data_IF_862739373863
#
_entry.id   IF_862739373863
#
_cell.length_a   1.000
_cell.length_b   1.000
_cell.length_c   1.000
_cell.angle_alpha   90.00
_cell.angle_beta   90.00
_cell.angle_gamma   90.00
#
_symmetry.space_group_name_H-M   'P 1'
#
loop_
_entity.id
_entity.type
_entity.pdbx_description
1 polymer ?
#
# COMPACT_ATOMS: atom_id res chain seq x y z
N UNK A 1 7.94 28.10 -8.42
CA UNK A 1 8.42 27.01 -7.39
C UNK A 1 8.12 25.95 -7.40
N UNK A 2 6.95 25.87 -6.53
CA UNK A 2 6.31 25.01 -6.36
C UNK A 2 5.52 23.73 -7.49
N UNK A 3 5.20 24.72 -8.27
CA UNK A 3 4.49 23.97 -9.76
C UNK A 3 5.45 23.37 -10.24
N UNK A 4 6.32 23.60 -9.96
CA UNK A 4 7.77 23.55 -11.42
C UNK A 4 8.70 21.97 -10.71
N UNK A 5 8.40 22.19 -9.61
CA UNK A 5 9.16 20.84 -8.58
C UNK A 5 7.84 19.74 -9.07
N UNK A 6 6.68 19.76 -9.19
CA UNK A 6 5.39 19.34 -9.27
C UNK A 6 5.58 18.18 -10.88
N UNK A 7 6.01 19.22 -11.64
CA UNK A 7 6.00 18.68 -13.21
C UNK A 7 7.32 17.78 -13.08
N UNK A 8 8.56 18.21 -12.54
CA UNK A 8 9.80 17.53 -12.68
C UNK A 8 9.34 16.70 -11.83
N UNK A 9 8.47 15.90 -10.47
CA UNK A 9 7.93 14.95 -10.20
C UNK A 9 7.37 13.74 -10.68
N UNK A 10 7.03 14.54 -11.43
CA UNK A 10 5.59 13.83 -12.45
C UNK A 10 6.61 13.33 -13.32
N UNK A 11 7.19 13.56 -14.32
CA UNK A 11 8.69 13.25 -14.86
C UNK A 11 9.37 11.95 -14.26
N UNK A 12 9.28 12.19 -13.25
CA UNK A 12 10.59 11.51 -12.59
C UNK A 12 9.66 10.00 -12.56
N UNK A 13 8.48 9.94 -12.39
CA UNK A 13 7.44 9.14 -11.90
C UNK A 13 6.90 8.32 -13.31
N UNK A 14 7.20 9.23 -14.07
CA UNK A 14 6.71 8.54 -15.60
C UNK A 14 7.83 7.68 -15.95
N UNK A 15 9.27 8.02 -16.01
CA UNK A 15 10.05 6.81 -16.03
C UNK A 15 10.34 5.88 -15.35
N UNK A 16 9.63 5.81 -13.92
CA UNK A 16 10.04 4.83 -12.95
C UNK A 16 9.14 4.05 -13.22
N UNK A 17 7.91 4.08 -14.21
CA UNK A 17 6.98 3.47 -14.34
C UNK A 17 7.23 2.50 -15.68
N UNK A 18 8.09 2.89 -16.05
CA UNK A 18 8.40 2.23 -17.41
C UNK A 18 9.31 0.73 -16.76
N UNK A 19 10.45 0.56 -15.46
CA UNK A 19 10.93 -0.20 -14.86
C UNK A 19 10.01 -1.07 -14.35
N UNK A 20 8.52 -1.17 -14.13
CA UNK A 20 7.31 -1.78 -13.40
C UNK A 20 7.09 -3.51 -14.66
N UNK A 21 6.91 -4.51 -13.68
CA UNK A 21 5.93 -5.17 -14.26
C UNK A 21 5.02 -4.83 -14.94
N UNK A 22 4.37 -5.76 -16.46
CA UNK A 22 3.33 -5.15 -17.25
C UNK A 22 1.79 -5.30 -16.76
N UNK A 23 1.58 -6.33 -15.46
CA UNK A 23 0.44 -6.48 -14.53
C UNK A 23 -0.06 -5.14 -13.78
N UNK A 24 1.19 -4.24 -13.29
CA UNK A 24 0.90 -3.06 -12.41
C UNK A 24 1.12 -1.62 -13.20
N UNK A 25 1.69 -2.00 -14.34
CA UNK A 25 2.13 -0.28 -15.17
C UNK A 25 1.03 0.16 -15.95
N UNK A 26 -0.10 -0.70 -16.17
CA UNK A 26 -1.58 -0.19 -16.65
C UNK A 26 -2.27 0.72 -15.28
N UNK A 27 -2.52 0.56 -14.24
CA UNK A 27 -2.89 1.37 -13.28
C UNK A 27 -1.96 2.28 -12.96
N UNK A 28 -0.60 2.19 -12.75
CA UNK A 28 0.38 3.46 -12.15
C UNK A 28 0.17 4.32 -13.79
N UNK A 29 0.10 4.13 -15.10
CA UNK A 29 0.05 4.90 -15.99
C UNK A 29 -1.14 5.76 -16.12
N UNK A 30 -2.13 5.31 -15.25
CA UNK A 30 -3.42 5.79 -15.54
C UNK A 30 -3.64 6.88 -14.42
N UNK A 31 -2.97 6.65 -12.93
CA UNK A 31 -3.11 7.63 -11.65
C UNK A 31 -1.77 8.36 -12.69
N UNK A 32 -0.83 8.29 -12.88
CA UNK A 32 0.10 9.09 -13.69
C UNK A 32 -0.59 10.50 -14.30
N UNK A 33 -1.06 10.38 -15.25
CA UNK A 33 -2.44 10.58 -16.15
C UNK A 33 -2.64 11.94 -15.64
N UNK A 34 -3.51 11.26 -14.76
CA UNK A 34 -4.59 11.63 -13.67
C UNK A 34 -3.85 13.12 -13.16
N UNK A 35 -2.64 12.80 -12.49
CA UNK A 35 -1.91 13.82 -11.61
C UNK A 35 -1.59 14.81 -12.69
N UNK A 36 -0.95 14.38 -14.10
CA UNK A 36 -0.79 15.57 -15.44
C UNK A 36 -1.85 16.78 -15.47
N UNK A 37 -3.08 15.75 -15.37
CA UNK A 37 -4.23 16.56 -15.77
C UNK A 37 -4.11 17.48 -14.88
N UNK A 38 -4.32 17.44 -13.47
CA UNK A 38 -4.28 18.10 -12.46
C UNK A 38 -3.89 19.28 -12.11
N UNK A 39 -1.99 18.81 -12.48
CA UNK A 39 -1.22 20.21 -12.13
C UNK A 39 -1.34 21.25 -13.34
N UNK A 40 -2.09 20.54 -14.56
CA UNK A 40 -2.11 21.38 -15.65
C UNK A 40 -3.22 22.38 -15.01
N UNK A 41 -4.27 21.73 -14.69
CA UNK A 41 -5.62 22.56 -14.70
C UNK A 41 -4.76 23.91 -13.07
N UNK A 42 -4.62 23.26 -12.06
CA UNK A 42 -4.01 24.28 -11.12
C UNK A 42 -3.10 25.05 -11.66
N UNK A 43 -2.46 24.84 -12.71
CA UNK A 43 -1.27 26.11 -13.65
C UNK A 43 -1.93 26.67 -13.87
N UNK A 44 -3.04 26.63 -14.88
CA UNK A 44 -4.04 26.94 -15.63
C UNK A 44 -4.55 28.15 -15.08
N UNK A 45 -5.09 27.82 -13.78
CA UNK A 45 -5.76 28.38 -12.56
C UNK A 45 -5.01 29.71 -12.08
N UNK A 46 -3.61 29.70 -11.51
CA UNK A 46 -2.60 30.22 -10.70
C UNK A 46 -2.38 31.10 -12.12
N UNK A 47 -2.05 30.97 -13.59
CA UNK A 47 -1.82 31.81 -14.51
C UNK A 47 -3.12 32.91 -14.65
N UNK A 48 -4.16 32.16 -14.54
CA UNK A 48 -5.55 33.25 -14.94
C UNK A 48 -5.64 34.15 -13.68
N UNK A 49 -5.52 33.61 -12.52
CA UNK A 49 -5.42 34.73 -11.40
C UNK A 49 -4.35 35.51 -11.24
N UNK A 50 -2.81 35.36 -12.04
CA UNK A 50 -1.93 36.43 -12.26
C UNK A 50 -2.43 37.59 -13.54
N UNK A 51 -2.83 36.95 -14.20
CA UNK A 51 -3.03 38.01 -15.24
C UNK A 51 -4.03 39.07 -15.38
N UNK A 52 -3.56 40.28 -14.82
CA UNK A 52 -4.73 41.58 -14.55
C UNK A 52 -5.56 41.66 -15.98
N UNK A 53 -6.79 41.54 -15.18
CA UNK A 53 -8.25 41.61 -16.36
C UNK A 53 -7.94 43.22 -16.95
N UNK A 54 -6.85 43.62 -17.75
CA UNK A 54 -7.35 44.99 -18.22
C UNK A 54 -7.98 44.60 -19.75
N UNK A 55 -9.80 44.57 -18.88
CA UNK A 55 -10.36 44.55 -19.68
C UNK A 55 -11.87 45.18 -19.00
N UNK A 56 -12.54 46.40 -19.09
CA UNK A 56 -14.00 46.44 -18.92
C UNK A 56 -14.20 47.61 -17.94
N UNK A 57 -13.71 48.83 -18.11
CA UNK A 57 -14.20 50.30 -17.33
C UNK A 57 -14.62 51.24 -18.71
N UNK A 58 -15.71 50.89 -19.25
CA UNK A 58 -17.01 51.76 -19.34
C UNK A 58 -16.51 53.29 -19.74
N UNK A 59 -16.85 53.51 -20.79
CA UNK A 59 -17.29 55.19 -21.08
C UNK A 59 -18.72 55.03 -20.68
N UNK A 60 -19.48 56.59 -20.16
CA UNK A 60 -20.78 57.10 -20.16
C UNK A 60 -21.06 56.78 -18.88
N UNK A 61 -21.25 58.15 -18.39
CA UNK A 61 -21.53 59.29 -18.46
C UNK A 61 -23.16 59.57 -18.22
N UNK A 62 -23.24 60.31 -16.74
CA UNK A 62 -24.62 60.46 -16.54
C UNK A 62 -24.76 61.26 -14.84
N UNK A 63 -24.98 62.53 -14.95
CA UNK A 63 -25.33 63.04 -13.90
C UNK A 63 -26.60 63.43 -14.14
N UNK A 64 -27.57 63.63 -12.62
CA UNK A 64 -27.80 64.39 -12.45
C UNK A 64 -28.05 65.16 -10.90
N UNK A 65 -26.94 66.25 -10.53
CA UNK A 65 -28.08 67.08 -9.65
C UNK A 65 -29.36 66.85 -8.52
N UNK A 66 -29.06 67.01 -7.54
CA UNK A 66 -30.21 66.67 -6.33
C UNK A 66 -31.20 66.00 -6.15
N UNK A 67 -30.94 65.28 -5.13
CA UNK A 67 -31.82 65.05 -4.46
C UNK A 67 -31.87 64.77 -2.58
N UNK A 68 -31.91 65.57 -1.75
CA UNK A 68 -31.85 65.78 -0.87
C UNK A 68 -32.91 64.30 0.33
N UNK A 69 -32.47 63.52 1.41
CA UNK A 69 -33.14 62.55 1.79
C UNK A 69 -32.74 60.87 2.21
N UNK A 70 -31.72 61.40 3.41
CA UNK A 70 -30.20 60.53 3.63
C UNK A 70 -31.25 59.74 4.67
N UNK A 71 -32.44 59.66 5.22
CA UNK A 71 -32.67 58.65 6.40
C UNK A 71 -33.19 57.55 6.38
N UNK A 72 -34.00 57.62 4.40
CA UNK A 72 -34.55 55.88 4.78
C UNK A 72 -34.18 55.30 3.81
N UNK A 73 -32.62 55.54 3.06
CA UNK A 73 -32.05 54.75 2.27
C UNK A 73 -30.87 53.85 2.96
N UNK A 74 -30.35 54.61 4.05
CA UNK A 74 -29.45 53.47 5.31
C UNK A 74 -30.63 52.63 6.11
N UNK A 75 -31.88 52.57 6.44
CA UNK A 75 -32.93 51.98 7.07
C UNK A 75 -32.99 50.69 5.71
N UNK A 76 -32.96 51.36 4.77
CA UNK A 76 -33.83 49.98 3.48
C UNK A 76 -32.10 49.06 3.17
N UNK A 77 -30.61 50.07 3.23
CA UNK A 77 -29.70 48.68 3.22
C UNK A 77 -29.12 48.14 4.38
N UNK A 78 -29.83 48.74 5.68
CA UNK A 78 -29.56 48.24 6.91
C UNK A 78 -30.33 46.86 6.76
N UNK A 79 -31.35 46.81 6.10
CA UNK A 79 -32.75 45.19 6.12
C UNK A 79 -31.90 44.69 4.82
N UNK A 80 -31.30 45.32 3.68
CA UNK A 80 -30.85 43.74 2.94
C UNK A 80 -29.47 43.47 3.81
N UNK A 81 -28.50 44.07 4.34
CA UNK A 81 -27.65 43.60 4.96
C UNK A 81 -27.56 42.78 5.52
N UNK A 82 -28.79 42.71 6.71
CA UNK A 82 -28.99 41.43 7.96
C UNK A 82 -29.63 40.66 6.65
N UNK A 83 -30.86 40.55 5.72
CA UNK A 83 -30.84 39.85 5.31
C UNK A 83 -29.86 38.56 4.22
N UNK A 84 -28.90 39.60 3.90
CA UNK A 84 -27.63 39.44 3.34
C UNK A 84 -26.68 37.46 4.27
N UNK A 85 -26.63 38.62 5.45
CA UNK A 85 -26.29 37.64 6.54
C UNK A 85 -27.13 36.82 6.57
N UNK A 86 -28.26 36.74 7.41
CA UNK A 86 -28.78 35.20 7.02
C UNK A 86 -28.91 34.31 6.39
N UNK A 87 -28.73 34.75 5.25
CA UNK A 87 -29.18 34.04 3.85
C UNK A 87 -27.18 33.23 3.42
N UNK A 88 -25.95 34.22 4.13
CA UNK A 88 -24.94 33.79 4.12
C UNK A 88 -24.61 32.35 5.38
N UNK A 89 -25.58 32.94 6.25
CA UNK A 89 -25.59 31.84 7.50
C UNK A 89 -26.12 30.52 7.20
N UNK A 90 -27.60 30.69 6.44
CA UNK A 90 -27.95 29.54 6.20
C UNK A 90 -27.02 28.81 5.24
N UNK A 91 -26.47 29.22 3.89
CA UNK A 91 -25.59 29.01 3.05
C UNK A 91 -24.33 28.18 3.65
N UNK A 92 -23.93 28.71 4.79
CA UNK A 92 -22.57 27.89 5.49
C UNK A 92 -23.34 26.94 6.81
N UNK A 93 -24.34 27.02 7.12
CA UNK A 93 -25.23 25.77 7.62
C UNK A 93 -25.53 25.05 6.59
N UNK A 94 -25.61 25.13 5.76
CA UNK A 94 -26.29 23.84 4.57
C UNK A 94 -24.85 22.96 4.31
N UNK A 95 -23.79 24.29 4.10
CA UNK A 95 -22.42 23.45 3.48
C UNK A 95 -21.88 22.74 4.53
N UNK A 96 -22.10 23.51 5.87
CA UNK A 96 -21.52 22.22 7.11
C UNK A 96 -22.22 21.10 7.31
N UNK A 97 -23.55 21.09 7.27
CA UNK A 97 -24.51 19.83 6.80
C UNK A 97 -24.21 18.90 6.36
N UNK A 98 -23.58 19.35 4.60
CA UNK A 98 -23.34 18.47 3.57
C UNK A 98 -22.13 17.70 3.98
N UNK A 99 -20.90 18.29 4.65
CA UNK A 99 -19.73 18.23 5.13
C UNK A 99 -20.06 16.95 6.25
N UNK A 100 -20.69 17.08 7.23
CA UNK A 100 -21.19 16.63 7.92
C UNK A 100 -21.87 15.05 7.61
N UNK A 101 -22.64 15.07 6.40
CA UNK A 101 -23.10 13.81 6.46
C UNK A 101 -21.86 12.95 5.47
N UNK A 102 -20.94 13.80 4.30
CA UNK A 102 -19.75 13.23 3.76
C UNK A 102 -19.08 12.76 4.79
N UNK A 103 -18.76 13.17 5.93
CA UNK A 103 -17.79 12.61 7.00
C UNK A 103 -18.65 11.73 7.65
N UNK A 104 -19.61 11.52 8.12
CA UNK A 104 -20.20 10.09 8.57
C UNK A 104 -20.15 9.34 7.41
N UNK A 105 -20.22 9.24 6.39
CA UNK A 105 -20.68 8.74 5.85
C UNK A 105 -18.70 8.10 5.10
N UNK A 106 -17.71 8.57 4.84
CA UNK A 106 -16.62 8.26 4.86
C UNK A 106 -16.06 7.66 6.63
N UNK A 107 -16.60 7.63 7.23
CA UNK A 107 -16.30 7.29 8.54
C UNK A 107 -16.76 5.57 9.13
N UNK A 108 -18.17 6.01 7.87
CA UNK A 108 -18.42 4.33 7.82
C UNK A 108 -17.52 3.14 7.25
N UNK A 109 -17.28 3.91 5.76
CA UNK A 109 -16.70 3.06 4.67
C UNK A 109 -15.51 2.75 5.59
N UNK A 110 -14.94 3.82 6.14
CA UNK A 110 -13.56 3.42 7.14
C UNK A 110 -13.74 2.20 7.83
N UNK A 111 -14.65 2.08 8.91
CA UNK A 111 -15.44 1.29 9.75
C UNK A 111 -15.61 0.08 9.24
N UNK A 112 -16.12 -0.17 8.07
CA UNK A 112 -16.17 -1.11 7.11
C UNK A 112 -14.82 -2.05 6.82
N UNK A 113 -13.97 -1.13 6.66
CA UNK A 113 -12.67 -1.18 5.65
C UNK A 113 -12.16 -1.76 7.09
N UNK A 114 -11.97 -1.27 8.00
CA UNK A 114 -11.57 -1.71 9.26
C UNK A 114 -11.64 -3.29 9.64
N UNK A 115 -13.22 -3.36 9.59
CA UNK A 115 -13.40 -4.78 9.96
C UNK A 115 -13.00 -5.52 9.20
N UNK A 116 -12.98 -5.48 7.63
CA UNK A 116 -12.36 -6.57 7.00
C UNK A 116 -10.63 -6.74 6.88
N UNK A 117 -10.01 -5.91 7.58
CA UNK A 117 -8.77 -5.52 7.54
C UNK A 117 -8.59 -6.28 8.88
N UNK A 118 -9.60 -6.14 10.09
CA UNK A 118 -9.63 -7.01 11.50
C UNK A 118 -10.00 -8.61 10.71
N UNK A 119 -10.65 -8.68 9.95
CA UNK A 119 -11.11 -10.47 8.90
C UNK A 119 -9.76 -11.04 8.81
N UNK A 120 -8.85 -10.38 7.63
CA UNK A 120 -8.18 -10.45 7.11
C UNK A 120 -6.90 -11.08 8.08
N UNK A 121 -6.63 -10.18 9.11
CA UNK A 121 -5.51 -10.24 10.08
C UNK A 121 -5.52 -11.84 11.13
N UNK A 122 -7.37 -11.87 11.27
CA UNK A 122 -7.94 -13.22 12.01
C UNK A 122 -7.34 -14.64 11.17
N UNK A 123 -7.49 -14.11 9.97
CA UNK A 123 -7.26 -15.14 8.79
C UNK A 123 -5.74 -15.71 8.73
N UNK A 124 -4.72 -14.29 8.50
CA UNK A 124 -3.52 -14.36 8.60
C UNK A 124 -2.72 -15.36 9.43
N UNK A 125 -3.23 -14.44 10.86
CA UNK A 125 -2.43 -15.64 11.95
C UNK A 125 -2.61 -17.28 12.06
N UNK A 126 -4.37 -16.86 11.66
CA UNK A 126 -4.41 -19.01 11.74
C UNK A 126 -3.30 -19.32 10.51
N UNK A 127 -3.24 -19.09 9.57
CA UNK A 127 -2.07 -19.52 8.80
C UNK A 127 -1.06 -19.69 8.27
N UNK A 128 -0.64 -18.76 9.52
CA UNK A 128 0.78 -18.88 10.02
C UNK A 128 1.13 -20.05 11.10
N UNK A 129 -0.39 -19.79 12.06
CA UNK A 129 -0.25 -21.15 12.98
C UNK A 129 -0.33 -22.50 12.43
N UNK A 130 -1.21 -22.76 11.48
CA UNK A 130 -1.13 -23.96 10.91
C UNK A 130 0.47 -24.01 10.19
N UNK A 131 1.01 -23.01 9.86
CA UNK A 131 2.12 -23.20 8.95
C UNK A 131 3.20 -23.62 10.17
N UNK A 132 3.69 -23.19 11.11
CA UNK A 132 4.32 -23.19 12.51
C UNK A 132 3.75 -24.54 12.93
N UNK A 133 3.06 -24.99 12.82
CA UNK A 133 2.77 -26.70 13.22
C UNK A 133 2.86 -27.78 12.37
N UNK A 134 2.59 -27.24 11.15
CA UNK A 134 3.34 -28.05 9.86
C UNK A 134 4.48 -28.27 9.71
N UNK A 135 5.29 -26.87 10.27
CA UNK A 135 6.97 -26.89 10.27
C UNK A 135 7.66 -28.01 11.45
N UNK A 136 6.82 -27.81 12.77
CA UNK A 136 7.18 -28.53 13.89
C UNK A 136 6.75 -30.05 13.71
N UNK A 137 5.91 -30.53 12.96
CA UNK A 137 5.71 -31.87 12.68
C UNK A 137 6.67 -32.19 11.67
N UNK A 138 7.13 -31.77 10.52
CA UNK A 138 7.90 -31.92 9.76
C UNK A 138 9.59 -31.89 10.33
N UNK A 139 10.16 -30.97 11.45
CA UNK A 139 11.03 -30.60 12.42
C UNK A 139 11.01 -32.25 13.15
N UNK A 140 9.85 -32.49 13.77
CA UNK A 140 10.02 -34.39 14.36
C UNK A 140 10.10 -35.29 13.24
N UNK A 141 9.33 -35.45 11.82
CA UNK A 141 9.49 -36.31 10.85
C UNK A 141 10.86 -36.55 10.65
N UNK A 142 11.63 -35.55 10.07
CA UNK A 142 12.93 -35.35 10.11
C UNK A 142 13.99 -35.91 11.24
N UNK A 143 13.74 -35.60 12.62
CA UNK A 143 14.42 -36.03 13.35
C UNK A 143 14.13 -37.64 13.66
N UNK A 144 13.72 -37.95 13.54
CA UNK A 144 12.87 -39.30 13.74
C UNK A 144 13.53 -39.74 12.38
N UNK A 145 13.52 -39.72 11.14
CA UNK A 145 14.14 -40.21 9.76
C UNK A 145 15.75 -39.93 10.05
N UNK A 146 16.21 -39.10 10.56
CA UNK A 146 17.87 -39.27 11.22
C UNK A 146 18.28 -40.14 12.07
N UNK A 147 17.39 -40.38 12.99
CA UNK A 147 17.81 -41.45 14.07
C UNK A 147 17.86 -42.57 13.26
N UNK A 148 16.88 -42.81 12.31
CA UNK A 148 16.36 -44.19 11.70
C UNK A 148 17.60 -44.69 11.02
N UNK A 149 18.35 -43.38 9.97
CA UNK A 149 19.17 -43.36 9.33
C UNK A 149 20.48 -43.73 9.68
N UNK A 150 20.71 -43.31 10.99
CA UNK A 150 22.00 -43.13 11.98
C UNK A 150 22.44 -44.69 12.38
N UNK A 151 20.51 -45.21 12.63
CA UNK A 151 20.36 -46.69 12.82
C UNK A 151 20.90 -47.68 11.64
N UNK A 152 20.16 -47.23 10.45
CA UNK A 152 20.97 -48.52 9.61
C UNK A 152 22.34 -48.51 8.69
N UNK A 153 22.97 -46.81 9.05
CA UNK A 153 24.32 -46.67 9.06
C UNK A 153 25.28 -47.91 9.56
N UNK A 154 24.90 -47.82 10.90
CA UNK A 154 25.74 -48.48 12.44
C UNK A 154 25.59 -49.79 12.09
N UNK A 155 24.32 -50.34 11.23
CA UNK A 155 23.99 -51.75 11.13
C UNK A 155 25.07 -52.15 10.25
N UNK A 156 24.68 -51.30 8.90
CA UNK A 156 25.50 -51.00 7.45
C UNK A 156 27.19 -51.50 8.08
N UNK A 157 27.89 -50.71 8.78
CA UNK A 157 29.03 -50.99 9.19
C UNK A 157 29.65 -51.87 10.25
N UNK A 158 28.22 -52.55 10.88
CA UNK A 158 28.47 -53.73 11.96
C UNK A 158 28.51 -54.85 10.93
N UNK A 159 27.57 -54.90 9.92
CA UNK A 159 27.87 -56.23 8.86
C UNK A 159 28.85 -55.88 8.03
N UNK A 160 29.32 -54.66 7.63
CA UNK A 160 30.59 -55.38 6.85
C UNK A 160 31.92 -55.58 7.47
N UNK A 161 32.21 -55.22 9.05
CA UNK A 161 33.40 -55.82 9.95
C UNK A 161 32.84 -56.98 10.17
N UNK A 162 31.62 -57.47 10.16
CA UNK A 162 31.78 -58.85 10.46
C UNK A 162 32.34 -59.78 9.21
N UNK A 163 31.66 -59.59 8.17
CA UNK A 163 31.83 -59.91 6.79
C UNK A 163 33.45 -60.14 6.32
N UNK A 164 34.62 -58.71 6.86
CA UNK A 164 35.72 -58.79 7.29
C UNK A 164 36.46 -59.85 7.91
N UNK A 165 35.92 -60.32 9.34
CA UNK A 165 36.14 -60.68 10.13
C UNK A 165 35.85 -62.57 10.00
N UNK A 166 35.35 -62.59 9.17
CA UNK A 166 35.11 -63.90 8.63
C UNK A 166 35.98 -64.09 7.62
N UNK A 167 36.08 -63.35 6.19
CA UNK A 167 37.25 -63.49 5.69
C UNK A 167 38.58 -63.74 5.78
N UNK A 168 38.70 -63.05 6.84
CA UNK A 168 40.32 -62.89 7.84
C UNK A 168 40.59 -64.13 8.40
N UNK A 169 39.45 -64.79 9.20
CA UNK A 169 39.49 -66.08 9.72
C UNK A 169 39.22 -67.41 8.85
N UNK A 170 38.40 -67.07 7.67
CA UNK A 170 39.14 -68.32 6.40
C UNK A 170 40.50 -68.50 5.87
N UNK A 171 41.13 -66.80 5.54
CA UNK A 171 42.22 -66.94 5.21
C UNK A 171 43.87 -67.41 6.24
N UNK A 172 43.20 -67.17 7.90
CA UNK A 172 44.28 -67.67 8.62
C UNK A 172 43.68 -69.66 8.85
N UNK A 173 42.92 -69.63 8.72
CA UNK A 173 42.50 -71.03 8.89
C UNK A 173 43.56 -71.93 7.77
N UNK A 174 43.56 -71.56 6.18
CA UNK A 174 44.26 -71.82 5.10
C UNK A 174 45.60 -71.84 5.69
N UNK A 175 46.07 -70.64 6.06
CA UNK A 175 47.51 -70.57 6.27
C UNK A 175 47.93 -71.45 7.48
N UNK A 176 46.75 -72.03 8.19
CA UNK A 176 47.57 -72.71 9.30
C UNK A 176 47.26 -74.02 8.79
N UNK A 177 46.31 -74.41 8.18
CA UNK A 177 46.94 -75.76 7.19
C UNK A 177 47.48 -75.64 6.61
N UNK A 178 48.27 -75.07 5.66
CA UNK A 178 49.45 -75.00 4.88
C UNK A 178 50.70 -75.04 5.56
N UNK A 179 50.52 -74.34 6.51
CA UNK A 179 52.05 -74.68 7.87
C UNK A 179 52.38 -76.01 8.38
N UNK A 180 51.14 -76.45 8.73
CA UNK A 180 51.20 -77.86 9.53
C UNK A 180 50.94 -78.76 8.57
N UNK A 181 50.87 -78.49 7.09
CA UNK A 181 51.18 -79.79 6.00
C UNK A 181 52.37 -79.75 5.52
N UNK A 182 53.31 -78.39 5.38
CA UNK A 182 54.12 -78.20 4.66
C UNK A 182 55.67 -78.05 5.44
N UNK A 183 55.40 -78.12 6.72
CA UNK A 183 56.51 -78.09 8.27
C UNK A 183 55.91 -79.47 8.71
#
# INVERSE_FOLDING_TARGET
MELEEADEVISQMDIEVQGFPQSVRSRFSVQIRGFKQEVQALTKEVRSSLSPSSSGGARGGYDPAYADGDADLEAADSATANRQRLLQGTASLEDGTRRLEESNRLALETEDLGADILRDLRSQREQIENSRDTLRQADQSIDRSSKTLSKMIRRAKQQKLVTVGIIVCLVLLILLILYNKLF
#
